data_IF_879728481369
#
_entry.id   IF_879728481369
#
_cell.length_a   1.000
_cell.length_b   1.000
_cell.length_c   1.000
_cell.angle_alpha   90.00
_cell.angle_beta   90.00
_cell.angle_gamma   90.00
#
_symmetry.space_group_name_H-M   'P 1'
#
loop_
_entity.id
_entity.type
_entity.pdbx_description
1 polymer ?
#
# COMPACT_ATOMS: atom_id res chain seq x y z
N UNK A 1 -22.18 7.72 9.70
CA UNK A 1 -21.93 7.67 8.46
C UNK A 1 -21.05 8.06 8.04
N UNK A 2 -20.26 7.22 7.11
CA UNK A 2 -19.38 7.74 5.88
C UNK A 2 -19.51 8.79 5.40
N UNK A 3 -18.97 9.67 5.26
CA UNK A 3 -18.85 10.80 3.89
C UNK A 3 -18.82 10.32 2.93
N UNK A 4 -19.41 10.62 1.84
CA UNK A 4 -19.23 10.01 0.57
C UNK A 4 -17.78 10.63 0.10
N UNK A 5 -17.08 9.38 -0.01
CA UNK A 5 -15.56 9.52 -0.71
C UNK A 5 -15.42 10.56 -1.78
N UNK A 6 -14.51 11.19 -1.65
CA UNK A 6 -14.66 12.97 -2.95
C UNK A 6 -13.85 11.79 -4.22
N UNK A 7 -15.06 11.66 -5.33
CA UNK A 7 -14.16 10.42 -6.52
C UNK A 7 -13.01 11.17 -6.53
N UNK A 8 -12.44 12.26 -6.23
CA UNK A 8 -11.09 12.39 -6.52
C UNK A 8 -10.16 11.68 -5.35
N UNK A 9 -10.76 11.48 -4.51
CA UNK A 9 -10.23 10.31 -3.46
C UNK A 9 -9.49 8.63 -4.24
N UNK A 10 -11.05 8.82 -4.24
CA UNK A 10 -11.01 7.15 -4.83
C UNK A 10 -10.36 7.15 -6.44
N UNK A 11 -10.22 8.25 -7.24
CA UNK A 11 -9.10 8.50 -8.53
C UNK A 11 -7.76 8.27 -8.25
N UNK A 12 -7.70 7.90 -7.14
CA UNK A 12 -5.87 8.69 -6.73
C UNK A 12 -5.60 6.69 -6.53
N UNK A 13 -6.33 5.90 -6.31
CA UNK A 13 -5.88 4.28 -6.23
C UNK A 13 -6.17 3.78 -7.77
N UNK A 14 -6.63 4.26 -8.71
CA UNK A 14 -6.75 3.54 -9.51
C UNK A 14 -5.22 3.30 -10.30
N UNK A 15 -4.57 4.01 -10.63
CA UNK A 15 -2.73 3.46 -10.40
C UNK A 15 -2.01 2.66 -10.00
N UNK A 16 -2.62 2.48 -8.55
CA UNK A 16 -1.68 1.31 -7.83
C UNK A 16 -2.79 0.14 -8.29
N UNK A 17 -3.69 -0.30 -8.81
CA UNK A 17 -4.44 -1.30 -9.47
C UNK A 17 -4.44 -1.77 -10.61
N UNK A 18 -4.03 -1.19 -11.52
CA UNK A 18 -4.08 -1.02 -13.01
C UNK A 18 -3.07 -2.10 -13.26
N UNK A 19 -3.53 -2.96 -14.17
CA UNK A 19 -2.65 -4.09 -14.56
C UNK A 19 -2.20 -5.31 -13.76
N UNK A 20 -2.79 -5.32 -12.49
CA UNK A 20 -2.46 -6.39 -10.89
C UNK A 20 -3.44 -7.22 -11.27
N UNK A 21 -2.79 -8.51 -10.74
CA UNK A 21 -4.07 -9.67 -10.56
C UNK A 21 -4.70 -9.75 -9.02
N UNK A 22 -6.10 -9.58 -9.17
CA UNK A 22 -6.44 -9.73 -8.11
C UNK A 22 -7.12 -10.97 -8.00
N UNK A 23 -7.30 -11.94 -7.01
CA UNK A 23 -8.20 -13.62 -7.08
C UNK A 23 -8.74 -12.96 -6.24
N UNK A 24 -10.51 -12.91 -6.30
CA UNK A 24 -11.34 -12.60 -5.85
C UNK A 24 -12.47 -13.83 -5.53
N UNK A 25 -12.27 -14.34 -4.44
CA UNK A 25 -13.32 -15.56 -3.66
C UNK A 25 -14.22 -15.02 -3.68
N UNK A 26 -15.54 -15.43 -4.24
CA UNK A 26 -17.04 -15.23 -3.64
C UNK A 26 -17.78 -16.51 -3.20
N UNK A 27 -18.39 -16.61 -2.18
CA UNK A 27 -19.35 -17.58 -1.61
C UNK A 27 -21.00 -17.65 -2.07
N UNK A 28 -20.65 -17.37 -3.47
CA UNK A 28 -21.66 -17.25 -4.14
C UNK A 28 -22.77 -18.13 -3.84
N UNK A 29 -23.05 -19.46 -3.00
CA UNK A 29 -24.15 -20.41 -2.53
C UNK A 29 -24.85 -19.96 -1.24
N UNK A 30 -24.20 -19.31 -0.80
CA UNK A 30 -24.11 -18.61 0.35
C UNK A 30 -24.54 -17.15 0.83
N UNK A 31 -24.27 -16.22 0.11
CA UNK A 31 -24.24 -14.90 -0.26
C UNK A 31 -25.35 -14.71 -0.51
N UNK A 32 -26.21 -13.74 -0.19
CA UNK A 32 -27.74 -13.23 -1.06
C UNK A 32 -27.70 -12.90 -2.45
N UNK A 33 -28.10 -13.02 -3.61
CA UNK A 33 -28.06 -12.44 -4.61
C UNK A 33 -27.57 -11.25 -4.82
N UNK A 34 -28.75 -10.43 -4.45
CA UNK A 34 -28.09 -8.75 -4.08
C UNK A 34 -26.92 -8.27 -3.97
N UNK A 35 -26.54 -9.02 -3.04
CA UNK A 35 -24.99 -8.88 -2.56
C UNK A 35 -24.09 -9.15 -3.58
N UNK A 36 -24.17 -10.29 -4.39
CA UNK A 36 -23.20 -10.71 -5.00
C UNK A 36 -23.40 -10.38 -6.53
N UNK A 37 -24.73 -9.61 -6.97
CA UNK A 37 -24.78 -8.72 -8.22
C UNK A 37 -23.97 -7.75 -7.26
N UNK A 38 -24.22 -6.66 -6.44
CA UNK A 38 -23.43 -5.78 -6.24
C UNK A 38 -22.06 -5.33 -6.54
N UNK A 39 -21.86 -7.03 -5.76
CA UNK A 39 -20.15 -7.37 -5.60
C UNK A 39 -19.85 -7.13 -7.13
N UNK A 40 -20.68 -7.82 -8.22
CA UNK A 40 -19.96 -8.14 -9.68
C UNK A 40 -20.19 -6.70 -10.09
N UNK A 41 -21.27 -5.81 -10.31
CA UNK A 41 -20.89 -4.56 -10.34
C UNK A 41 -20.12 -3.71 -10.31
N UNK A 42 -19.34 -4.01 -8.92
CA UNK A 42 -17.87 -3.23 -8.25
C UNK A 42 -16.78 -3.61 -9.07
N UNK A 43 -16.64 -5.09 -9.32
CA UNK A 43 -15.82 -5.25 -9.86
C UNK A 43 -15.96 -5.24 -11.57
N UNK A 44 -17.05 -5.35 -12.41
CA UNK A 44 -17.39 -4.68 -13.73
C UNK A 44 -16.19 -3.20 -13.61
N UNK A 45 -16.62 -2.69 -12.42
CA UNK A 45 -15.58 -1.00 -12.28
C UNK A 45 -13.85 -1.51 -12.35
N UNK A 46 -13.47 -2.04 -11.70
CA UNK A 46 -12.42 -2.73 -11.43
C UNK A 46 -11.50 -3.34 -12.57
N UNK A 47 -12.41 -3.67 -13.53
CA UNK A 47 -11.87 -4.46 -15.10
C UNK A 47 -11.88 -3.27 -15.81
N UNK A 48 -12.69 -2.08 -16.05
CA UNK A 48 -12.53 -1.02 -16.81
C UNK A 48 -11.28 -0.14 -16.25
N UNK A 49 -11.11 -0.23 -15.11
CA UNK A 49 -10.09 0.75 -14.43
C UNK A 49 -8.58 -0.28 -14.97
N UNK A 50 -8.48 -1.30 -15.22
CA UNK A 50 -7.50 -1.73 -16.03
C UNK A 50 -7.01 -2.94 -14.74
N UNK A 51 -7.91 -3.32 -13.60
CA UNK A 51 -7.47 -4.53 -12.73
C UNK A 51 -7.91 -6.19 -13.24
N UNK A 52 -6.57 -6.53 -13.33
CA UNK A 52 -6.58 -8.43 -14.25
C UNK A 52 -7.82 -9.03 -12.98
N UNK A 53 -8.97 -9.36 -13.14
CA UNK A 53 -9.57 -10.35 -12.40
C UNK A 53 -9.74 -11.83 -12.49
N UNK A 54 -9.60 -12.28 -11.57
CA UNK A 54 -9.55 -13.81 -11.56
C UNK A 54 -10.87 -14.22 -10.26
N UNK A 55 -11.46 -14.50 -10.99
CA UNK A 55 -13.48 -14.63 -9.47
C UNK A 55 -13.49 -16.24 -9.60
N UNK A 56 -13.20 -16.24 -8.38
CA UNK A 56 -13.40 -17.93 -7.72
C UNK A 56 -14.30 -18.31 -6.87
N UNK A 57 -15.07 -19.52 -7.62
CA UNK A 57 -16.63 -19.65 -5.94
C UNK A 57 -15.88 -20.10 -5.64
N UNK A 58 -16.47 -20.29 -4.36
CA UNK A 58 -16.28 -20.87 -3.17
C UNK A 58 -18.39 -21.22 -2.70
N UNK A 59 -18.47 -22.72 -2.89
CA UNK A 59 -19.76 -23.45 -3.00
C UNK A 59 -20.73 -22.61 -3.99
N UNK A 60 -21.49 -23.32 -3.95
CA UNK A 60 -22.29 -23.54 -5.13
C UNK A 60 -22.28 -23.91 -6.98
N UNK A 61 -22.82 -23.02 -7.87
CA UNK A 61 -22.65 -23.18 -9.50
C UNK A 61 -21.85 -22.25 -10.17
N UNK A 62 -20.44 -22.69 -10.56
CA UNK A 62 -19.75 -22.39 -11.26
C UNK A 62 -20.49 -21.52 -12.54
N UNK A 63 -21.78 -22.29 -12.67
CA UNK A 63 -22.15 -21.56 -14.14
C UNK A 63 -22.98 -20.43 -13.93
N UNK A 64 -23.96 -20.37 -12.19
CA UNK A 64 -24.55 -19.21 -11.91
C UNK A 64 -23.75 -17.95 -11.73
N UNK A 65 -22.31 -18.07 -11.12
CA UNK A 65 -21.57 -16.66 -10.82
C UNK A 65 -21.12 -16.44 -12.42
N UNK A 66 -20.77 -17.28 -13.18
CA UNK A 66 -20.44 -16.65 -14.66
C UNK A 66 -21.95 -16.53 -15.84
N UNK A 67 -22.81 -16.99 -15.66
CA UNK A 67 -24.05 -16.15 -16.27
C UNK A 67 -24.06 -14.82 -15.53
N UNK A 68 -24.03 -14.56 -14.11
CA UNK A 68 -24.22 -13.12 -13.72
C UNK A 68 -23.34 -11.97 -14.41
N UNK A 69 -21.86 -12.56 -14.37
CA UNK A 69 -20.83 -11.87 -14.81
C UNK A 69 -21.03 -11.16 -16.55
N UNK A 70 -21.76 -12.00 -17.19
CA UNK A 70 -22.24 -11.67 -18.39
C UNK A 70 -23.29 -10.64 -18.37
N UNK A 71 -24.22 -10.87 -16.93
CA UNK A 71 -25.29 -9.48 -17.54
C UNK A 71 -24.76 -8.71 -16.32
N UNK A 72 -23.52 -8.76 -15.52
CA UNK A 72 -22.85 -7.26 -15.38
C UNK A 72 -21.79 -7.02 -16.47
N UNK A 73 -21.94 -7.20 -17.72
CA UNK A 73 -21.36 -7.01 -18.69
C UNK A 73 -19.36 -7.47 -18.50
N UNK A 74 -19.07 -7.93 -17.53
CA UNK A 74 -17.75 -7.96 -16.99
C UNK A 74 -17.29 -8.77 -18.39
N UNK A 75 -15.86 -8.53 -19.02
CA UNK A 75 -15.63 -9.45 -20.41
C UNK A 75 -14.94 -10.90 -19.68
N UNK A 76 -15.59 -11.75 -18.95
CA UNK A 76 -15.20 -13.01 -18.67
C UNK A 76 -15.09 -14.39 -19.73
N UNK A 77 -13.94 -15.09 -19.06
CA UNK A 77 -13.90 -16.51 -19.77
C UNK A 77 -14.03 -17.45 -18.48
N UNK A 78 -14.89 -18.77 -18.62
CA UNK A 78 -14.50 -20.03 -17.76
C UNK A 78 -12.75 -20.69 -17.83
N UNK A 79 -12.63 -20.95 -17.07
CA UNK A 79 -11.42 -21.71 -17.06
C UNK A 79 -11.98 -23.21 -16.65
N UNK A 80 -11.72 -24.47 -17.78
CA UNK A 80 -11.86 -25.45 -18.02
C UNK A 80 -11.25 -26.62 -16.49
N UNK A 81 -10.71 -25.98 -15.76
CA UNK A 81 -10.28 -26.97 -14.75
C UNK A 81 -10.14 -26.18 -13.12
N UNK A 82 -10.47 -26.96 -11.99
CA UNK A 82 -10.92 -26.30 -11.12
C UNK A 82 -10.10 -25.77 -10.34
N UNK A 83 -9.79 -25.24 -9.33
CA UNK A 83 -8.31 -24.08 -9.17
C UNK A 83 -7.31 -25.29 -8.49
N UNK A 84 -7.78 -26.53 -8.09
CA UNK A 84 -7.31 -27.42 -7.17
C UNK A 84 -6.02 -27.95 -8.17
N UNK A 85 -6.58 -27.76 -9.82
CA UNK A 85 -5.35 -28.67 -11.22
C UNK A 85 -4.36 -27.19 -11.36
N UNK A 86 -3.38 -27.48 -11.64
CA UNK A 86 -1.89 -26.93 -11.39
C UNK A 86 -1.95 -26.44 -13.09
N UNK A 87 -2.57 -27.06 -14.22
CA UNK A 87 -3.06 -26.50 -15.39
C UNK A 87 -3.73 -25.68 -15.57
N UNK A 88 -4.67 -25.17 -14.83
CA UNK A 88 -5.32 -23.84 -14.91
C UNK A 88 -4.86 -22.49 -14.16
N UNK A 89 -4.02 -22.95 -13.74
CA UNK A 89 -2.70 -21.51 -13.53
C UNK A 89 -2.59 -20.62 -14.96
N UNK A 90 -2.00 -21.74 -15.82
CA UNK A 90 -1.49 -21.73 -17.88
C UNK A 90 -3.42 -20.97 -18.07
N UNK A 91 -3.97 -21.68 -18.28
CA UNK A 91 -5.54 -21.01 -18.69
C UNK A 91 -5.80 -19.95 -18.38
N UNK A 92 -5.86 -19.97 -17.10
CA UNK A 92 -6.23 -18.48 -16.19
C UNK A 92 -5.26 -16.98 -16.66
N UNK A 93 -3.56 -17.50 -16.75
CA UNK A 93 -3.01 -16.58 -17.50
C UNK A 93 -3.19 -16.37 -18.71
N UNK A 94 -3.56 -17.30 -19.47
CA UNK A 94 -4.04 -17.53 -21.29
C UNK A 94 -4.82 -16.35 -21.06
N UNK A 95 -5.89 -16.08 -20.40
CA UNK A 95 -7.66 -15.91 -20.38
C UNK A 95 -7.20 -14.06 -20.42
N UNK A 96 -6.19 -13.79 -18.57
CA UNK A 96 -6.07 -12.30 -18.59
C UNK A 96 -5.35 -11.84 -19.65
N UNK A 97 -4.31 -12.58 -20.16
CA UNK A 97 -3.87 -12.01 -21.51
C UNK A 97 -4.29 -11.54 -22.90
N UNK A 98 -5.61 -12.46 -22.88
CA UNK A 98 -6.48 -11.44 -23.81
C UNK A 98 -7.71 -10.11 -23.32
N UNK A 99 -6.85 -9.96 -21.91
CA UNK A 99 -7.56 -8.78 -21.60
C UNK A 99 -9.48 -9.45 -20.96
N UNK A 100 -9.57 -10.30 -20.89
CA UNK A 100 -10.93 -11.02 -20.20
C UNK A 100 -10.51 -11.20 -18.42
N UNK A 101 -11.40 -11.21 -17.57
CA UNK A 101 -11.16 -11.82 -16.50
C UNK A 101 -11.76 -12.98 -16.48
N UNK A 102 -11.12 -14.16 -15.46
CA UNK A 102 -11.18 -15.22 -15.53
C UNK A 102 -12.27 -16.12 -14.51
N UNK A 103 -12.73 -16.73 -14.49
CA UNK A 103 -13.75 -17.45 -13.48
C UNK A 103 -13.39 -18.98 -13.37
N UNK A 104 -13.04 -19.54 -11.93
CA UNK A 104 -12.24 -20.30 -12.16
C UNK A 104 -13.46 -21.11 -10.88
N UNK A 105 -13.71 -22.50 -10.58
CA UNK A 105 -14.37 -23.20 -9.58
C UNK A 105 -13.18 -23.58 -8.37
N UNK A 106 -13.48 -23.02 -7.40
CA UNK A 106 -13.20 -23.40 -6.08
C UNK A 106 -13.91 -23.63 -5.28
N UNK A 107 -15.06 -24.46 -5.45
CA UNK A 107 -16.12 -25.26 -4.54
C UNK A 107 -15.47 -26.26 -3.79
N UNK A 108 -14.34 -26.95 -4.48
CA UNK A 108 -13.59 -27.95 -3.19
C UNK A 108 -12.37 -27.47 -2.27
N UNK A 109 -12.73 -26.73 -2.25
CA UNK A 109 -11.72 -26.23 -0.94
C UNK A 109 -12.32 -24.91 -0.08
N UNK A 110 -11.47 -24.98 1.10
CA UNK A 110 -11.99 -23.41 1.98
C UNK A 110 -11.15 -22.51 1.18
N UNK A 111 -11.07 -21.10 1.69
CA UNK A 111 -11.36 -19.66 0.75
C UNK A 111 -9.53 -19.82 0.92
N UNK A 112 -8.91 -20.46 2.03
CA UNK A 112 -7.58 -20.04 1.67
C UNK A 112 -6.45 -21.18 2.26
N UNK A 113 -7.10 -22.67 1.22
CA UNK A 113 -6.47 -23.99 1.50
C UNK A 113 -5.08 -23.49 0.69
N UNK A 114 -4.29 -24.30 0.75
CA UNK A 114 -3.21 -24.66 -0.06
C UNK A 114 -3.17 -24.53 -1.43
N UNK A 115 -3.84 -25.49 -1.98
CA UNK A 115 -3.89 -25.07 -3.80
C UNK A 115 -4.84 -23.82 -4.17
N UNK A 116 -5.44 -23.30 -3.04
CA UNK A 116 -6.20 -21.63 -3.61
C UNK A 116 -4.65 -20.71 -3.53
N UNK A 117 -3.63 -20.81 -2.59
CA UNK A 117 -1.99 -20.34 -2.22
C UNK A 117 -1.77 -20.98 -3.36
N UNK A 118 -1.62 -21.59 -4.14
CA UNK A 118 -0.33 -22.47 -5.30
C UNK A 118 -1.36 -21.57 -5.87
N UNK A 119 -2.61 -21.36 -6.75
CA UNK A 119 -2.95 -20.78 -8.10
C UNK A 119 -2.79 -19.63 -7.46
N UNK A 120 -3.08 -18.55 -6.70
CA UNK A 120 -2.68 -17.60 -6.35
C UNK A 120 -1.26 -17.00 -7.03
N UNK A 121 -0.38 -17.59 -6.23
CA UNK A 121 1.02 -17.54 -6.50
C UNK A 121 1.50 -17.92 -7.69
N UNK A 122 1.36 -18.68 -8.23
CA UNK A 122 1.22 -19.12 -9.90
C UNK A 122 0.79 -18.46 -10.61
N UNK A 123 -0.46 -17.58 -10.50
CA UNK A 123 -0.93 -16.18 -11.37
C UNK A 123 -0.19 -15.21 -10.70
N UNK A 124 0.74 -15.01 -9.91
CA UNK A 124 1.11 -13.26 -10.03
C UNK A 124 0.07 -12.93 -8.97
N UNK A 125 -0.53 -12.48 -7.83
CA UNK A 125 -1.91 -12.00 -7.34
C UNK A 125 -0.79 -10.65 -6.59
N UNK A 126 -1.29 -9.87 -6.89
CA UNK A 126 -1.18 -8.71 -5.79
C UNK A 126 -2.18 -8.73 -4.75
N UNK A 127 -3.41 -9.49 -4.97
CA UNK A 127 -4.11 -9.34 -3.67
C UNK A 127 -5.28 -10.83 -3.80
N UNK A 128 -5.36 -11.26 -2.72
CA UNK A 128 -6.48 -12.20 -2.58
C UNK A 128 -7.18 -11.50 -1.53
N UNK A 129 -8.67 -11.83 -1.84
CA UNK A 129 -9.92 -10.70 -1.61
C UNK A 129 -11.12 -11.96 -1.18
N UNK A 130 -11.25 -12.07 -0.44
CA UNK A 130 -12.23 -13.17 0.11
C UNK A 130 -13.99 -12.50 0.52
N UNK A 131 -14.94 -13.00 -0.24
CA UNK A 131 -16.60 -12.28 0.13
C UNK A 131 -17.09 -13.26 0.60
N UNK A 132 -16.89 -13.87 2.16
CA UNK A 132 -17.13 -14.51 3.11
C UNK A 132 -18.51 -14.33 3.77
N UNK A 133 -19.58 -15.33 4.15
CA UNK A 133 -20.40 -15.33 5.10
C UNK A 133 -20.02 -14.57 6.71
N UNK A 134 -18.97 -15.63 7.23
CA UNK A 134 -17.73 -14.90 8.06
C UNK A 134 -16.65 -14.24 8.01
N UNK A 135 -16.51 -13.22 9.21
CA UNK A 135 -15.48 -12.07 9.27
C UNK A 135 -14.20 -12.17 10.40
N UNK A 136 -13.55 -11.65 9.94
CA UNK A 136 -12.56 -11.79 11.20
C UNK A 136 -12.45 -10.56 11.88
N UNK A 137 -13.15 -10.74 13.42
CA UNK A 137 -12.88 -9.10 14.44
C UNK A 137 -11.72 -9.47 14.92
N UNK A 138 -11.10 -8.29 15.27
CA UNK A 138 -10.39 -8.06 16.44
C UNK A 138 -11.06 -7.18 17.53
N UNK A 139 -11.27 -7.52 18.63
CA UNK A 139 -12.33 -6.86 19.93
C UNK A 139 -13.02 -6.29 19.03
N UNK A 140 -14.28 -7.13 18.71
CA UNK A 140 -15.69 -7.06 18.14
C UNK A 140 -15.55 -6.24 16.45
N UNK A 141 -14.38 -5.63 16.01
CA UNK A 141 -14.29 -4.61 14.96
C UNK A 141 -13.60 -5.23 14.05
N UNK A 142 -13.42 -4.54 12.32
CA UNK A 142 -12.58 -5.38 11.77
C UNK A 142 -10.83 -4.80 11.92
N UNK A 143 -10.54 -5.55 11.50
CA UNK A 143 -8.48 -4.72 11.50
C UNK A 143 -8.09 -4.69 10.12
N UNK A 144 -7.97 -3.30 9.61
CA UNK A 144 -7.86 -2.61 8.89
C UNK A 144 -6.34 -3.32 8.23
N UNK A 145 -5.25 -3.34 8.95
CA UNK A 145 -4.04 -4.08 8.50
C UNK A 145 -3.72 -4.15 9.85
N UNK A 146 -3.13 -5.88 9.49
CA UNK A 146 -2.34 -6.77 10.31
C UNK A 146 -1.14 -7.67 9.64
N UNK A 147 0.32 -7.58 10.25
CA UNK A 147 1.07 -8.35 9.67
C UNK A 147 0.89 -9.68 9.89
N UNK A 148 0.99 -10.28 8.86
CA UNK A 148 1.23 -11.78 9.49
C UNK A 148 1.91 -12.43 10.14
N UNK A 149 2.91 -11.68 10.46
CA UNK A 149 3.52 -12.27 11.93
C UNK A 149 3.37 -11.82 12.94
N UNK A 150 2.44 -10.92 13.60
CA UNK A 150 2.19 -10.81 14.62
C UNK A 150 0.43 -11.19 14.92
N UNK A 151 -0.25 -12.07 13.59
CA UNK A 151 -1.52 -12.36 14.07
C UNK A 151 -1.43 -13.30 15.22
N UNK A 152 -0.88 -14.31 15.74
CA UNK A 152 -0.15 -15.15 17.05
C UNK A 152 -0.62 -14.59 17.67
N UNK A 153 -0.47 -13.36 18.20
CA UNK A 153 -0.35 -12.58 19.43
C UNK A 153 -1.97 -12.09 19.40
N UNK A 154 -2.50 -12.11 18.45
CA UNK A 154 -4.23 -11.38 17.85
C UNK A 154 -5.14 -12.22 18.44
N UNK A 155 -5.24 -13.71 18.27
CA UNK A 155 -5.95 -15.24 17.57
C UNK A 155 -6.81 -14.79 19.81
N UNK A 156 -6.51 -14.56 20.43
CA UNK A 156 -7.02 -14.76 22.05
C UNK A 156 -8.24 -13.17 22.08
N UNK A 157 -8.01 -12.22 21.02
CA UNK A 157 -8.57 -11.55 20.38
C UNK A 157 -9.47 -11.32 19.93
N UNK A 158 -9.32 -12.42 18.77
CA UNK A 158 -10.46 -12.58 17.47
C UNK A 158 -11.43 -13.65 17.93
N UNK A 159 -12.77 -13.35 16.89
CA UNK A 159 -13.90 -13.97 16.87
C UNK A 159 -13.56 -15.43 17.13
N UNK A 160 -14.58 -16.33 17.69
CA UNK A 160 -14.34 -17.75 17.15
C UNK A 160 -13.84 -18.62 15.86
N UNK A 161 -15.13 -17.65 15.02
CA UNK A 161 -15.40 -18.26 13.66
C UNK A 161 -14.27 -17.44 12.79
N UNK A 162 -13.57 -16.15 13.08
CA UNK A 162 -11.85 -15.39 12.79
C UNK A 162 -11.04 -15.86 12.93
N UNK A 163 -11.33 -16.44 13.99
CA UNK A 163 -9.13 -17.58 14.48
C UNK A 163 -8.89 -18.21 13.00
N UNK A 164 -9.87 -19.38 12.13
CA UNK A 164 -9.57 -20.26 11.42
C UNK A 164 -8.72 -19.17 10.18
N UNK A 165 -9.61 -18.19 9.90
CA UNK A 165 -9.80 -17.51 8.87
C UNK A 165 -8.00 -16.48 9.01
N UNK A 166 -7.98 -15.81 9.91
CA UNK A 166 -6.73 -15.46 10.49
C UNK A 166 -5.57 -16.12 10.18
N UNK A 167 -5.71 -17.43 10.84
CA UNK A 167 -4.15 -18.38 10.67
C UNK A 167 -4.32 -18.46 8.86
N UNK A 168 -5.25 -19.22 8.30
CA UNK A 168 -4.86 -19.41 7.25
C UNK A 168 -4.43 -17.95 6.03
N UNK A 169 -5.12 -16.88 6.58
CA UNK A 169 -4.63 -15.66 5.53
C UNK A 169 -3.15 -15.38 6.18
N UNK A 170 -2.75 -15.56 7.38
CA UNK A 170 -1.29 -15.29 7.64
C UNK A 170 -0.07 -15.50 6.80
N UNK A 171 -0.92 -17.39 7.24
CA UNK A 171 -0.19 -18.45 6.39
C UNK A 171 0.32 -18.12 4.65
N UNK A 172 -1.17 -17.72 4.19
CA UNK A 172 -0.98 -17.55 2.57
C UNK A 172 -0.06 -16.10 2.85
N UNK A 173 0.34 -15.00 3.52
CA UNK A 173 0.88 -14.06 3.72
C UNK A 173 2.84 -14.48 3.56
N UNK A 174 2.93 -15.50 4.59
CA UNK A 174 3.69 -16.04 4.82
C UNK A 174 4.68 -16.85 3.56
N UNK A 175 3.90 -17.36 3.27
CA UNK A 175 4.07 -18.62 1.76
C UNK A 175 4.13 -17.41 0.18
N UNK A 176 4.31 -16.31 0.64
CA UNK A 176 4.59 -15.09 -0.46
C UNK A 176 3.41 -14.41 -1.10
N UNK A 177 1.88 -14.75 -0.88
CA UNK A 177 0.54 -13.81 -0.84
C UNK A 177 1.19 -12.15 -0.53
N UNK A 178 0.83 -11.06 -1.31
CA UNK A 178 0.91 -9.98 -0.93
C UNK A 178 -0.01 -9.56 0.38
N UNK A 179 -0.59 -9.92 0.39
CA UNK A 179 -2.02 -9.35 1.22
C UNK A 179 -3.35 -10.84 0.57
N UNK A 180 -3.58 -10.65 2.32
CA UNK A 180 -5.21 -11.43 2.08
C UNK A 180 -6.75 -10.15 2.90
N UNK A 181 -7.53 -10.14 1.95
CA UNK A 181 -8.43 -9.30 2.67
C UNK A 181 -9.75 -9.78 2.59
N UNK A 182 -10.03 -9.91 4.10
CA UNK A 182 -11.20 -11.15 4.24
C UNK A 182 -12.38 -10.04 4.30
N UNK A 183 -13.07 -10.04 3.97
CA UNK A 183 -14.36 -9.40 3.98
C UNK A 183 -15.92 -9.93 4.02
N UNK A 184 -16.81 -9.48 4.94
CA UNK A 184 -18.26 -9.98 4.50
C UNK A 184 -18.97 -9.71 4.07
N UNK A 185 -18.90 -10.21 2.50
CA UNK A 185 -19.88 -10.33 1.71
C UNK A 185 -21.54 -9.79 1.82
N UNK A 186 -22.16 -10.23 3.20
CA UNK A 186 -23.41 -9.60 2.93
C UNK A 186 -23.40 -8.25 2.91
N UNK A 187 -22.44 -7.39 3.32
CA UNK A 187 -22.10 -5.99 3.20
C UNK A 187 -22.31 -4.90 2.44
N UNK A 188 -23.19 -4.56 1.84
CA UNK A 188 -23.49 -3.54 0.73
C UNK A 188 -22.14 -2.50 0.83
N UNK A 189 -21.59 -2.19 -0.58
CA UNK A 189 -20.59 -1.84 -1.14
C UNK A 189 -19.21 -1.86 -0.52
N UNK A 190 -19.07 -3.32 0.46
CA UNK A 190 -17.65 -3.49 1.30
C UNK A 190 -16.98 -3.57 0.58
N UNK A 191 -16.55 -3.80 -1.17
CA UNK A 191 -15.35 -4.29 -1.86
C UNK A 191 -14.79 -2.80 -2.23
N UNK A 192 -15.72 -1.88 -2.98
CA UNK A 192 -15.19 -0.63 -2.76
C UNK A 192 -14.96 0.23 -1.69
N UNK A 193 -15.60 0.22 -0.60
CA UNK A 193 -15.19 0.56 0.89
C UNK A 193 -13.59 0.04 1.00
N UNK A 194 -13.23 -1.66 1.01
CA UNK A 194 -12.35 -1.63 0.99
C UNK A 194 -10.80 -1.13 0.44
N UNK A 195 -11.67 -1.19 -1.02
CA UNK A 195 -10.20 -1.01 -1.79
C UNK A 195 -9.92 0.19 -1.86
N UNK A 196 -11.20 1.51 -1.89
CA UNK A 196 -10.77 2.60 -1.77
C UNK A 196 -11.00 3.78 -0.64
N UNK A 197 -10.95 2.99 0.37
CA UNK A 197 -10.50 4.02 1.95
C UNK A 197 -9.45 3.54 2.22
N UNK A 198 -9.14 4.62 3.26
CA UNK A 198 -7.90 4.93 3.81
C UNK A 198 -7.79 3.78 5.05
N UNK A 199 -8.91 3.65 5.35
CA UNK A 199 -9.14 2.70 6.19
C UNK A 199 -8.87 1.31 6.05
N UNK A 200 -10.11 0.95 5.18
CA UNK A 200 -10.48 -0.25 4.91
C UNK A 200 -11.58 -0.76 6.14
N UNK A 201 -12.72 -1.67 5.18
CA UNK A 201 -13.94 -2.23 6.13
C UNK A 201 -13.63 -3.14 6.75
N UNK A 202 -12.89 -3.95 6.08
CA UNK A 202 -12.41 -5.33 6.42
C UNK A 202 -10.92 -5.70 7.41
N UNK A 203 -10.61 -6.89 7.28
CA UNK A 203 -9.54 -7.52 8.16
C UNK A 203 -8.74 -8.01 6.64
N UNK A 204 -7.09 -7.09 6.71
CA UNK A 204 -6.16 -7.17 6.01
C UNK A 204 -5.04 -7.68 6.64
N UNK A 205 -4.71 -9.02 6.38
CA UNK A 205 -3.85 -9.51 6.39
C UNK A 205 -2.75 -9.23 5.62
N UNK A 206 -1.21 -8.55 5.73
CA UNK A 206 -0.35 -8.91 5.01
C UNK A 206 1.07 -8.86 5.01
N UNK A 207 1.96 -9.57 3.78
CA UNK A 207 3.37 -9.47 4.15
C UNK A 207 3.88 -8.97 5.02
N UNK A 208 5.43 -8.53 5.36
CA UNK A 208 6.20 -7.09 6.22
C UNK A 208 6.50 -6.87 5.13
N UNK A 209 6.60 -6.88 3.84
CA UNK A 209 7.32 -6.09 2.84
C UNK A 209 6.35 -5.22 1.98
N UNK A 210 4.99 -5.46 2.29
CA UNK A 210 3.98 -4.41 1.49
C UNK A 210 4.57 -2.79 1.51
N UNK A 211 4.78 -2.42 2.61
CA UNK A 211 5.33 -1.39 2.98
C UNK A 211 6.82 -1.13 3.32
N UNK A 212 7.24 -0.75 2.69
CA UNK A 212 8.90 -0.38 2.35
C UNK A 212 9.38 0.79 2.54
N UNK A 213 10.21 1.44 3.22
CA UNK A 213 11.36 2.16 2.70
C UNK A 213 12.72 1.64 1.63
N UNK A 214 12.89 2.64 0.48
CA UNK A 214 13.51 1.74 -0.22
C UNK A 214 14.44 3.30 -1.07
N UNK A 215 15.40 2.89 -1.50
CA UNK A 215 16.53 4.21 -2.51
C UNK A 215 15.48 4.26 -3.27
N UNK A 216 15.31 5.52 -3.82
CA UNK A 216 14.67 6.02 -5.00
C UNK A 216 15.74 5.55 -6.29
N UNK A 217 14.67 5.27 -7.28
CA UNK A 217 14.65 4.43 -8.53
C UNK A 217 14.28 5.32 -9.57
N UNK A 218 15.57 4.86 -10.38
CA UNK A 218 14.87 6.24 -11.41
C UNK A 218 13.67 5.87 -12.61
N UNK A 219 13.33 4.86 -11.90
CA UNK A 219 11.83 5.05 -12.70
C UNK A 219 10.66 5.27 -11.80
N UNK A 220 10.91 6.04 -10.87
CA UNK A 220 10.22 6.35 -9.58
C UNK A 220 10.39 7.93 -9.71
N UNK A 221 11.20 8.57 -10.53
CA UNK A 221 11.61 9.96 -10.84
C UNK A 221 10.25 10.95 -11.25
N UNK A 222 9.69 10.23 -12.38
CA UNK A 222 8.54 11.01 -12.65
C UNK A 222 7.10 11.47 -11.50
N UNK A 223 7.04 10.35 -10.79
CA UNK A 223 6.03 9.89 -9.57
C UNK A 223 6.68 10.86 -8.44
N UNK A 224 7.70 11.10 -8.50
CA UNK A 224 8.10 11.85 -7.17
C UNK A 224 7.98 13.76 -8.00
N UNK A 225 8.56 13.69 -9.00
CA UNK A 225 8.59 15.36 -9.50
C UNK A 225 6.74 15.50 -9.17
N UNK A 226 5.86 14.09 -9.36
CA UNK A 226 4.63 14.50 -9.45
C UNK A 226 4.02 14.97 -7.79
N UNK A 227 4.14 14.15 -7.36
CA UNK A 227 4.25 14.54 -5.67
C UNK A 227 4.57 15.89 -5.48
N UNK A 228 6.02 16.06 -5.45
CA UNK A 228 6.85 17.69 -5.08
C UNK A 228 6.21 18.51 -5.93
N UNK A 229 5.52 18.35 -7.28
CA UNK A 229 5.14 19.65 -7.88
C UNK A 229 3.46 20.00 -7.50
N UNK A 230 2.58 18.95 -7.26
CA UNK A 230 1.38 18.72 -6.27
C UNK A 230 1.46 20.00 -5.07
N UNK A 231 2.58 19.21 -4.22
CA UNK A 231 3.36 20.39 -3.05
C UNK A 231 3.43 21.65 -3.12
N UNK A 232 4.73 22.03 -4.68
CA UNK A 232 5.13 23.24 -4.99
C UNK A 232 4.08 24.34 -4.68
N UNK A 233 2.91 24.06 -5.62
CA UNK A 233 2.05 25.03 -6.39
C UNK A 233 0.86 25.65 -5.13
N UNK A 234 1.14 24.96 -3.91
CA UNK A 234 0.91 25.41 -2.88
C UNK A 234 1.52 26.37 -1.75
N UNK A 235 2.95 26.23 -1.93
CA UNK A 235 3.95 26.39 -0.64
C UNK A 235 5.17 26.79 -1.56
N UNK A 236 5.23 27.94 -2.54
CA UNK A 236 6.12 28.68 -3.16
C UNK A 236 7.85 27.73 -2.99
N UNK A 237 7.50 26.07 -3.10
CA UNK A 237 8.58 25.42 -2.72
C UNK A 237 9.88 25.95 -4.24
N UNK A 238 11.02 25.66 -4.63
CA UNK A 238 11.96 25.89 -5.78
C UNK A 238 11.51 24.77 -6.23
N UNK A 239 11.29 24.29 -7.99
CA UNK A 239 10.76 23.60 -8.31
C UNK A 239 12.22 22.96 -8.38
N UNK A 240 12.09 20.91 -9.12
CA UNK A 240 12.90 20.30 -9.20
C UNK A 240 12.80 20.00 -10.51
N UNK A 241 13.78 19.50 -11.24
CA UNK A 241 13.91 19.12 -12.47
C UNK A 241 14.24 17.91 -12.28
N UNK A 242 13.98 16.73 -13.56
CA UNK A 242 14.58 15.42 -13.25
C UNK A 242 15.90 15.18 -13.13
N UNK A 243 17.02 16.06 -13.74
CA UNK A 243 17.74 15.85 -13.74
C UNK A 243 18.31 16.85 -12.44
N UNK A 244 18.10 17.53 -11.71
CA UNK A 244 17.92 17.67 -10.31
C UNK A 244 18.24 16.65 -9.04
N UNK A 245 16.86 15.71 -9.28
CA UNK A 245 17.01 14.70 -8.60
C UNK A 245 17.51 13.43 -9.35
N UNK A 246 17.73 13.60 -10.56
CA UNK A 246 18.77 12.36 -11.15
C UNK A 246 20.12 11.91 -10.67
N UNK A 247 21.17 13.31 -10.44
CA UNK A 247 21.84 14.19 -10.37
C UNK A 247 22.17 13.76 -8.91
N UNK A 248 21.53 13.55 -7.30
CA UNK A 248 21.52 13.30 -6.33
C UNK A 248 20.29 12.45 -6.36
N UNK A 249 20.38 10.92 -6.96
CA UNK A 249 19.34 10.11 -6.88
C UNK A 249 19.64 8.96 -5.47
N UNK A 250 21.35 8.86 -5.28
CA UNK A 250 21.45 8.13 -3.57
C UNK A 250 21.25 8.85 -2.35
N UNK A 251 20.65 10.78 -2.28
CA UNK A 251 20.41 11.18 -1.54
C UNK A 251 18.65 10.66 -0.69
N UNK A 252 17.87 10.43 -2.11
CA UNK A 252 16.56 10.16 -1.93
C UNK A 252 15.93 8.78 -1.62
N UNK A 253 14.97 8.36 -0.73
CA UNK A 253 14.41 7.26 -0.02
C UNK A 253 12.69 7.66 -0.44
N UNK A 254 12.53 6.64 -1.24
CA UNK A 254 10.17 6.66 -0.81
C UNK A 254 10.19 5.48 -0.14
N UNK A 255 9.10 5.87 0.52
CA UNK A 255 7.92 4.56 0.95
C UNK A 255 7.08 4.58 0.03
N UNK A 256 7.05 3.04 -0.23
CA UNK A 256 6.25 2.29 -1.49
C UNK A 256 5.71 1.34 -0.55
N UNK A 257 4.05 0.99 -1.01
CA UNK A 257 3.26 0.60 -0.96
C UNK A 257 2.26 -0.36 -2.26
N UNK A 258 2.76 -1.61 -2.42
CA UNK A 258 2.19 -2.06 -3.59
C UNK A 258 3.21 -1.66 -4.39
N UNK A 259 4.51 -1.68 -4.48
CA UNK A 259 5.36 -0.67 -5.32
C UNK A 259 4.99 0.41 -5.86
N UNK A 260 3.88 1.14 -5.45
CA UNK A 260 3.74 2.70 -5.61
C UNK A 260 3.87 3.90 -4.58
N UNK A 261 4.70 4.34 -5.40
CA UNK A 261 5.78 5.59 -4.50
C UNK A 261 4.43 6.40 -3.95
N UNK A 262 4.15 6.50 -1.98
CA UNK A 262 3.25 7.33 -1.41
C UNK A 262 4.22 8.54 -0.79
N UNK A 263 5.44 8.53 -0.43
CA UNK A 263 6.37 9.59 0.41
C UNK A 263 7.66 9.33 0.00
N UNK A 264 8.52 10.48 0.22
CA UNK A 264 9.73 10.68 -0.09
C UNK A 264 10.48 11.23 1.34
N UNK A 265 12.00 11.00 1.23
CA UNK A 265 12.78 12.13 1.83
C UNK A 265 13.87 11.80 0.98
N UNK A 266 15.28 13.15 1.40
CA UNK A 266 16.04 13.53 0.86
C UNK A 266 16.99 13.67 1.99
N UNK A 267 18.16 12.73 2.40
CA UNK A 267 19.47 13.20 3.05
C UNK A 267 20.59 13.40 2.42
N UNK A 268 20.68 15.04 2.53
CA UNK A 268 21.78 15.50 1.83
C UNK A 268 22.84 15.66 2.23
N UNK A 269 23.74 15.03 2.25
CA UNK A 269 25.36 15.31 3.25
C UNK A 269 26.41 16.38 3.14
N UNK A 270 26.75 16.76 3.98
CA UNK A 270 27.77 17.48 4.48
C UNK A 270 29.10 17.78 5.03
N UNK A 271 29.85 16.55 4.59
CA UNK A 271 31.05 16.07 4.90
C UNK A 271 31.82 16.88 6.02
N UNK A 272 32.00 18.68 5.22
CA UNK A 272 32.86 18.77 5.56
C UNK A 272 32.77 19.95 6.97
N UNK A 273 31.36 20.09 7.06
CA UNK A 273 30.96 20.49 8.23
C UNK A 273 30.25 19.34 9.18
N UNK A 274 30.12 18.32 8.80
CA UNK A 274 30.03 16.89 9.89
C UNK A 274 28.29 16.92 9.89
N UNK A 275 27.31 17.03 8.79
CA UNK A 275 26.06 17.33 8.90
C UNK A 275 25.33 16.76 7.97
N UNK A 276 24.35 16.43 7.55
CA UNK A 276 23.23 16.41 7.09
C UNK A 276 21.70 17.01 6.93
N UNK A 277 21.38 17.20 5.61
CA UNK A 277 19.93 17.88 5.93
C UNK A 277 18.89 16.99 5.60
N UNK A 278 17.91 16.65 6.35
CA UNK A 278 16.96 16.11 5.83
C UNK A 278 15.62 17.28 5.30
N UNK A 279 15.83 16.86 3.72
CA UNK A 279 15.21 17.55 2.86
C UNK A 279 14.15 16.86 2.28
N UNK A 280 13.28 17.31 1.45
CA UNK A 280 12.17 16.31 0.38
C UNK A 280 11.41 15.73 0.96
N UNK A 281 11.21 15.74 2.55
CA UNK A 281 10.06 15.33 2.82
C UNK A 281 8.76 16.10 2.58
N UNK A 282 8.12 14.74 2.17
CA UNK A 282 6.73 14.65 1.75
C UNK A 282 5.65 13.33 1.46
N UNK A 283 4.96 13.36 2.24
CA UNK A 283 3.84 12.25 2.22
C UNK A 283 2.40 12.56 1.30
N UNK A 284 1.86 12.03 0.26
CA UNK A 284 0.84 11.83 -0.14
C UNK A 284 -0.82 12.11 0.75
N UNK A 285 -1.05 13.14 0.37
CA UNK A 285 -2.49 13.94 1.62
C UNK A 285 -3.20 12.45 1.91
N UNK A 286 -3.60 11.51 1.16
CA UNK A 286 -4.43 10.64 1.42
C UNK A 286 -3.46 9.70 2.62
N UNK A 287 -2.30 9.82 2.13
CA UNK A 287 -1.35 8.80 3.50
C UNK A 287 -1.05 9.44 4.75
N UNK A 288 -1.79 10.98 5.03
CA UNK A 288 -1.02 11.51 6.42
C UNK A 288 -1.84 10.85 7.25
N UNK A 289 -1.24 11.21 8.45
CA UNK A 289 -1.63 11.04 9.72
C UNK A 289 -1.13 9.52 10.26
N UNK A 290 -0.74 8.86 9.78
CA UNK A 290 -0.26 7.53 9.26
C UNK A 290 1.17 6.96 10.43
N UNK A 291 1.83 8.26 10.28
CA UNK A 291 3.00 8.21 11.02
C UNK A 291 4.02 7.83 9.87
N UNK A 292 3.80 7.92 8.52
CA UNK A 292 4.51 7.60 7.56
C UNK A 292 6.05 8.89 7.78
N UNK A 293 5.66 9.95 7.66
CA UNK A 293 6.50 10.92 7.88
C UNK A 293 7.47 10.49 9.28
N UNK A 294 7.44 10.12 10.13
CA UNK A 294 7.88 10.09 11.12
C UNK A 294 9.05 8.29 10.60
N UNK A 295 8.49 7.42 10.07
CA UNK A 295 9.43 6.74 9.83
C UNK A 295 10.54 7.47 8.83
N UNK A 296 10.30 8.00 7.63
CA UNK A 296 11.02 8.52 6.88
C UNK A 296 11.80 9.51 7.50
N UNK A 297 11.62 10.25 8.37
CA UNK A 297 12.77 10.99 8.98
C UNK A 297 13.51 10.28 9.93
N UNK A 298 13.11 9.16 10.64
CA UNK A 298 14.10 8.04 11.77
C UNK A 298 14.96 7.56 10.42
N UNK A 299 14.80 6.58 9.19
CA UNK A 299 15.03 5.82 8.05
C UNK A 299 16.43 6.68 7.73
N UNK A 300 16.21 8.12 7.38
CA UNK A 300 16.92 9.30 7.05
C UNK A 300 18.20 9.63 8.25
N UNK A 301 17.68 9.61 9.30
CA UNK A 301 18.58 9.42 10.84
C UNK A 301 19.53 8.29 10.66
N UNK A 302 18.74 7.23 10.91
CA UNK A 302 19.54 5.86 10.69
C UNK A 302 20.89 5.96 10.06
N UNK A 303 20.05 6.34 8.38
CA UNK A 303 21.62 6.93 7.12
C UNK A 303 22.03 7.46 7.75
N UNK A 304 21.99 9.06 8.53
CA UNK A 304 23.18 9.69 8.69
C UNK A 304 24.13 9.28 9.74
N UNK A 305 23.64 8.15 10.72
CA UNK A 305 24.31 7.29 11.81
C UNK A 305 24.93 6.35 11.00
N UNK A 306 24.63 5.42 10.09
CA UNK A 306 25.81 4.70 9.90
C UNK A 306 27.00 5.65 8.64
N UNK A 307 26.90 6.66 8.91
CA UNK A 307 27.74 7.50 7.66
C UNK A 307 28.31 8.40 8.32
N UNK A 308 28.48 7.91 9.95
CA UNK A 308 28.61 8.52 11.11
C UNK A 308 28.93 10.21 11.47
N UNK A 309 27.50 10.26 10.63
CA UNK A 309 27.10 11.99 10.41
C UNK A 309 26.55 12.70 11.72
N UNK A 310 27.34 13.17 12.72
CA UNK A 310 26.62 13.33 14.17
C UNK A 310 25.57 14.25 14.03
N UNK A 311 25.14 14.88 13.20
CA UNK A 311 24.06 16.08 13.26
C UNK A 311 23.05 15.86 12.25
N UNK A 312 21.95 16.35 11.73
CA UNK A 312 21.20 16.46 10.96
C UNK A 312 20.56 17.70 11.07
N UNK A 313 19.83 18.29 10.33
CA UNK A 313 19.15 19.25 10.39
C UNK A 313 18.01 19.72 8.90
N UNK A 314 16.41 20.50 9.15
CA UNK A 314 15.44 20.55 8.37
C UNK A 314 15.66 22.09 8.42
N UNK A 315 15.22 22.17 7.29
CA UNK A 315 14.38 23.72 7.15
C UNK A 315 12.99 23.89 6.83
N UNK A 316 12.10 24.30 7.83
CA UNK A 316 10.92 24.27 7.54
C UNK A 316 9.89 25.05 8.02
N UNK A 317 9.17 25.68 7.99
CA UNK A 317 8.04 26.85 8.62
C UNK A 317 6.68 26.28 9.07
N UNK A 318 6.65 25.03 8.04
CA UNK A 318 4.71 24.18 8.34
C UNK A 318 4.83 23.16 9.32
N UNK A 319 6.17 22.67 9.28
CA UNK A 319 6.22 21.00 9.92
C UNK A 319 7.16 21.40 11.12
N UNK A 320 7.42 22.64 11.99
CA UNK A 320 8.23 23.24 13.02
C UNK A 320 7.15 21.90 13.80
N UNK A 321 6.20 22.09 14.38
CA UNK A 321 5.87 20.90 15.37
C UNK A 321 6.07 19.32 15.41
N UNK A 322 5.84 19.22 14.32
CA UNK A 322 6.29 17.85 13.24
C UNK A 322 7.50 17.78 14.05
N UNK A 323 8.72 18.45 13.57
CA UNK A 323 10.23 18.07 13.32
C UNK A 323 10.48 18.29 15.20
N UNK A 324 10.00 19.43 15.94
CA UNK A 324 10.16 19.67 17.13
C UNK A 324 9.79 18.22 17.91
N UNK A 325 8.43 17.36 17.75
CA UNK A 325 8.22 16.38 18.50
C UNK A 325 8.21 15.03 17.83
N UNK A 326 9.96 15.15 17.09
CA UNK A 326 10.86 13.70 16.85
C UNK A 326 12.03 14.46 17.53
N UNK A 327 12.02 15.48 18.41
CA UNK A 327 13.52 15.60 18.96
C UNK A 327 14.27 16.94 18.45
N UNK A 328 13.91 17.28 17.29
CA UNK A 328 14.42 18.67 16.93
C UNK A 328 14.29 20.27 17.38
N UNK A 329 15.52 20.86 17.66
CA UNK A 329 15.91 21.96 18.77
C UNK A 329 15.62 23.02 17.36
N UNK A 330 15.10 24.07 17.83
CA UNK A 330 15.17 25.61 16.94
C UNK A 330 16.14 25.63 16.91
N UNK A 331 17.35 26.30 15.82
CA UNK A 331 18.74 26.61 15.30
C UNK A 331 18.56 27.99 15.10
N UNK A 332 19.75 28.66 14.81
CA UNK A 332 20.43 29.24 14.08
C UNK A 332 20.42 29.44 12.87
N UNK A 333 20.45 30.46 11.79
CA UNK A 333 21.25 30.26 10.27
C UNK A 333 22.72 29.71 10.62
N UNK A 334 23.44 30.10 11.55
CA UNK A 334 24.59 29.78 11.67
C UNK A 334 24.95 28.88 11.65
N UNK A 335 24.35 27.57 11.64
CA UNK A 335 24.32 26.18 12.14
C UNK A 335 24.33 25.53 10.99
N UNK A 336 24.03 26.22 9.70
CA UNK A 336 23.69 25.80 8.11
C UNK A 336 25.39 25.75 7.29
N UNK A 337 25.63 24.52 6.70
CA UNK A 337 26.76 24.74 5.81
C UNK A 337 27.07 26.27 4.93
N UNK A 338 27.90 26.09 4.78
CA UNK A 338 28.31 27.76 4.22
C UNK A 338 27.54 27.84 2.53
N UNK A 339 27.70 27.36 2.00
CA UNK A 339 26.48 26.59 0.73
C UNK A 339 25.15 26.61 0.44
N UNK A 340 25.15 26.29 1.63
CA UNK A 340 23.84 25.66 1.94
C UNK A 340 22.85 27.01 2.52
N UNK A 341 23.75 28.06 3.46
CA UNK A 341 23.39 28.95 3.95
C UNK A 341 23.13 29.83 2.86
N UNK A 342 23.94 30.29 1.95
CA UNK A 342 23.95 31.01 1.04
C UNK A 342 22.46 30.56 -0.01
N UNK A 343 22.01 29.54 -0.06
CA UNK A 343 21.27 28.94 -0.81
C UNK A 343 19.95 29.22 -0.67
N UNK A 344 19.89 29.54 1.13
CA UNK A 344 18.63 29.49 1.82
C UNK A 344 18.30 30.91 1.80
N UNK A 345 19.40 31.73 2.14
CA UNK A 345 19.52 33.22 1.85
C UNK A 345 18.66 33.51 0.55
N UNK A 346 19.54 33.22 -0.27
CA UNK A 346 18.81 33.65 -1.83
C UNK A 346 17.34 33.56 -2.31
N UNK A 347 16.79 32.21 -1.90
CA UNK A 347 16.12 31.60 -1.89
C UNK A 347 14.47 32.76 -1.69
N UNK A 348 15.49 33.54 -0.30
CA UNK A 348 13.91 34.23 -0.17
C UNK A 348 13.03 33.90 1.32
N UNK A 349 13.30 32.97 1.48
CA UNK A 349 12.01 31.54 2.15
C UNK A 349 12.43 31.85 4.06
N UNK A 350 11.13 32.04 4.25
CA UNK A 350 11.04 32.39 5.95
C UNK A 350 11.23 31.22 6.39
N UNK A 351 11.71 29.93 6.36
CA UNK A 351 12.16 28.73 6.74
C UNK A 351 12.70 28.85 7.86
N UNK A 352 12.54 28.38 9.05
CA UNK A 352 12.96 28.40 10.50
C UNK A 352 14.08 26.96 10.34
N UNK A 353 15.51 26.83 10.89
CA UNK A 353 16.02 26.12 11.11
C UNK A 353 16.19 25.01 12.39
N UNK A 354 15.57 23.72 11.85
CA UNK A 354 15.42 22.97 13.22
C UNK A 354 16.92 21.52 13.05
N UNK A 355 17.30 21.12 14.25
CA UNK A 355 18.67 20.66 14.53
C UNK A 355 18.74 19.56 15.47
N UNK A 356 19.02 18.37 14.84
CA UNK A 356 18.88 17.13 16.36
C UNK A 356 20.59 16.64 15.93
N UNK A 357 21.24 16.13 17.33
CA UNK A 357 22.32 15.64 16.92
C UNK A 357 21.92 13.86 17.09
N UNK A 358 22.68 13.07 16.49
CA UNK A 358 22.49 12.06 15.82
C UNK A 358 23.56 10.93 16.84
N UNK A 359 22.77 10.72 18.21
CA UNK A 359 23.93 9.73 18.76
C UNK A 359 24.56 8.21 18.13
N UNK A 360 25.58 7.98 18.16
CA UNK A 360 26.23 7.00 17.35
C UNK A 360 25.22 5.84 18.71
N UNK A 361 24.86 4.75 17.53
CA UNK A 361 24.49 3.18 18.18
C UNK A 361 25.87 2.97 18.96
N UNK A 362 25.80 2.91 19.79
CA UNK A 362 26.43 1.84 21.05
C UNK A 362 26.32 0.41 19.99
N UNK A 363 27.28 0.27 19.56
CA UNK A 363 27.15 -1.58 19.21
C UNK A 363 26.43 -2.59 19.93
N UNK A 364 25.39 -2.54 19.11
CA UNK A 364 24.67 -4.44 19.50
C UNK A 364 25.53 -5.24 19.81
N UNK A 365 25.53 -5.97 20.93
CA UNK A 365 26.27 -6.85 21.99
C UNK A 365 26.45 -8.38 20.99
#
# INVERSE_FOLDING_TARGET
MAQPSDVREVLQYIPQFRGKVFLVLIEAGLLPEPAVAETLLDLAVLEDLGVKLVLGVLGGDLKDLFDWTLECEIMAARVSRPITDATAIRETLDILARGQSAVIDASATGPLDGPVVDFALGIGVAKIITLLEEEILIDGAPAHAIRAAETAALEDRTNAAGVPLLRSAAAACQRGVPRVHVLNGRRQGVLVDELFSNEGVGTMVHADSYRMIRPLREEDIPELLGMIGRSVRRTKLVERTYEDIQSRIGDFHVMTIDGNVVACVALHPYPAEQCAEVACLYVKQAHEGRGYGRHLVGHAEEAAARAGIPRVFALTNRAAPFFAGLGYSQATVDVLPQRRRQQFEASGRDSLVFSKIISENPTLP
#
